data_IF_701432734474
#
_entry.id   IF_701432734474
#
_cell.length_a   1.000
_cell.length_b   1.000
_cell.length_c   1.000
_cell.angle_alpha   90.00
_cell.angle_beta   90.00
_cell.angle_gamma   90.00
#
_symmetry.space_group_name_H-M   'P 1'
#
loop_
_entity.id
_entity.type
_entity.pdbx_description
1 polymer ?
#
# COMPACT_ATOMS: atom_id res chain seq x y z
N UNK A 1 7.63 -32.36 -2.53
CA UNK A 1 7.58 -31.64 -3.43
C UNK A 1 8.29 -30.29 -2.85
N UNK A 2 8.91 -29.70 -3.05
CA UNK A 2 9.79 -28.56 -2.85
C UNK A 2 8.74 -27.28 -2.42
N UNK A 3 8.80 -27.01 -0.85
CA UNK A 3 7.48 -25.98 -0.54
C UNK A 3 8.21 -25.07 -1.37
N UNK A 4 6.83 -23.89 -1.42
CA UNK A 4 6.20 -23.05 -2.25
C UNK A 4 5.76 -21.53 -1.92
N UNK A 5 6.39 -20.49 -1.43
CA UNK A 5 5.63 -19.25 -1.23
C UNK A 5 4.91 -18.66 -1.99
N UNK A 6 3.86 -18.01 -1.69
CA UNK A 6 3.04 -17.31 -2.16
C UNK A 6 3.04 -16.21 -1.53
N UNK A 7 3.43 -14.68 -2.19
CA UNK A 7 3.55 -13.81 -1.53
C UNK A 7 3.01 -12.46 -2.11
N UNK A 8 2.00 -11.80 -1.11
CA UNK A 8 1.21 -10.86 -1.76
C UNK A 8 1.64 -9.01 -1.84
N UNK A 9 1.90 -8.57 -2.67
CA UNK A 9 2.09 -7.46 -3.02
C UNK A 9 1.17 -5.96 -2.85
N UNK A 10 1.67 -5.16 -2.59
CA UNK A 10 0.46 -4.09 -2.62
C UNK A 10 1.32 -2.72 -2.58
N UNK A 11 1.26 -1.76 -3.57
CA UNK A 11 1.42 -0.57 -3.39
C UNK A 11 0.75 0.29 -2.44
N UNK A 12 1.35 0.69 -1.85
CA UNK A 12 0.64 1.99 -0.69
C UNK A 12 1.11 3.49 -0.95
N UNK A 13 -0.08 4.05 -1.56
CA UNK A 13 0.41 5.19 -1.87
C UNK A 13 0.36 6.61 -0.24
N UNK A 14 1.08 7.09 -0.01
CA UNK A 14 1.42 8.04 0.71
C UNK A 14 0.86 9.16 1.19
N UNK A 15 -0.64 9.57 1.72
CA UNK A 15 -1.10 11.11 1.65
C UNK A 15 -0.95 11.69 3.21
N UNK A 16 0.41 12.52 3.12
CA UNK A 16 0.66 12.65 4.12
C UNK A 16 0.07 14.25 5.48
N UNK A 17 -1.00 14.86 4.13
CA UNK A 17 -2.04 15.60 4.72
C UNK A 17 -3.01 14.71 5.43
N UNK A 18 -3.71 13.27 4.85
CA UNK A 18 -4.30 12.82 5.46
C UNK A 18 -3.89 12.22 7.02
N UNK A 19 -2.34 11.97 6.33
CA UNK A 19 -1.82 10.37 7.77
C UNK A 19 -2.83 8.92 7.05
N UNK A 20 -3.03 9.10 5.62
CA UNK A 20 -3.14 7.92 4.98
C UNK A 20 -2.13 7.52 4.13
N UNK A 21 -2.26 5.87 4.35
CA UNK A 21 -1.82 4.86 3.43
C UNK A 21 -2.75 4.20 2.63
N UNK A 22 -3.06 4.27 1.32
CA UNK A 22 -4.23 3.60 0.74
C UNK A 22 -3.39 2.85 -0.19
N UNK A 23 -3.98 1.19 0.18
CA UNK A 23 -3.23 0.31 -0.04
C UNK A 23 -3.75 -0.10 -1.28
N UNK A 24 -3.20 -0.83 -2.59
CA UNK A 24 -3.63 -0.96 -3.88
C UNK A 24 -3.15 -2.63 -3.77
N UNK A 25 -3.42 -3.36 -4.31
CA UNK A 25 -3.07 -4.90 -4.11
C UNK A 25 -2.02 -5.22 -5.65
N UNK A 26 -0.89 -5.23 -5.83
CA UNK A 26 -0.37 -5.02 -6.93
C UNK A 26 -0.01 -6.09 -7.35
N UNK A 27 0.15 -7.68 -6.73
CA UNK A 27 0.17 -8.98 -7.68
C UNK A 27 0.72 -10.14 -6.64
N UNK A 28 1.26 -10.91 -7.13
CA UNK A 28 1.46 -12.02 -6.15
C UNK A 28 2.89 -12.75 -6.94
N UNK A 29 3.76 -12.34 -5.75
CA UNK A 29 4.92 -14.13 -6.40
C UNK A 29 5.16 -15.13 -5.99
N UNK A 30 5.71 -16.58 -6.63
CA UNK A 30 5.39 -17.52 -6.04
C UNK A 30 6.89 -17.64 -6.08
N UNK A 31 7.86 -18.32 -5.20
CA UNK A 31 9.19 -18.68 -5.30
C UNK A 31 9.46 -20.19 -4.32
N UNK A 32 10.29 -20.59 -4.76
CA UNK A 32 11.00 -21.85 -3.88
C UNK A 32 11.40 -21.74 -2.29
N UNK A 33 10.73 -22.21 -1.00
CA UNK A 33 11.11 -22.08 -0.08
C UNK A 33 12.82 -21.99 0.09
N UNK A 34 13.42 -22.68 -0.25
CA UNK A 34 15.22 -22.88 -0.01
C UNK A 34 15.82 -21.81 -1.05
N UNK A 35 15.38 -21.28 -2.04
CA UNK A 35 15.89 -20.08 -2.69
C UNK A 35 15.22 -18.16 -2.37
N UNK A 36 14.36 -18.35 -1.07
CA UNK A 36 13.68 -17.35 -0.55
C UNK A 36 14.72 -17.18 0.59
N UNK A 37 15.12 -15.74 0.06
CA UNK A 37 16.12 -14.75 1.02
C UNK A 37 15.32 -13.31 1.01
N UNK A 38 15.16 -13.67 2.76
CA UNK A 38 14.59 -11.99 2.92
C UNK A 38 15.16 -10.84 3.11
N UNK A 39 16.22 -10.68 3.53
CA UNK A 39 17.38 -9.82 3.06
C UNK A 39 17.52 -9.10 1.95
N UNK A 40 17.44 -10.17 0.94
CA UNK A 40 17.21 -9.99 -0.62
C UNK A 40 16.08 -8.93 -0.98
N UNK A 41 14.72 -9.73 -0.67
CA UNK A 41 13.19 -9.37 -0.52
C UNK A 41 12.97 -7.90 -0.22
N UNK A 42 13.57 -7.36 0.94
CA UNK A 42 13.75 -6.19 1.80
C UNK A 42 14.27 -5.28 1.22
N UNK A 43 15.72 -5.44 0.59
CA UNK A 43 16.52 -4.69 -0.32
C UNK A 43 15.97 -4.56 -1.50
N UNK A 44 15.32 -5.38 -2.34
CA UNK A 44 14.58 -5.15 -3.66
C UNK A 44 13.32 -4.20 -3.47
N UNK A 45 12.63 -4.36 -2.17
CA UNK A 45 11.31 -3.07 -1.73
C UNK A 45 11.93 -1.90 -1.56
N UNK A 46 13.18 -1.51 -0.44
CA UNK A 46 13.43 -0.70 -0.64
C UNK A 46 14.27 0.14 -1.72
N UNK A 47 14.37 -0.14 -2.86
CA UNK A 47 14.54 0.21 -4.19
C UNK A 47 13.53 0.66 -4.68
N UNK A 48 12.53 0.18 -4.13
CA UNK A 48 11.30 1.17 -4.49
C UNK A 48 10.85 0.67 -5.93
N UNK A 49 9.36 0.96 -5.95
CA UNK A 49 8.27 0.35 -6.73
C UNK A 49 8.64 0.73 -8.62
N UNK A 50 9.54 1.43 -8.99
CA UNK A 50 10.09 1.13 -10.38
C UNK A 50 10.89 0.23 -10.85
N UNK A 51 11.84 -0.14 -9.53
CA UNK A 51 12.84 -1.28 -9.65
C UNK A 51 12.14 -2.63 -9.32
N UNK A 52 11.33 -2.67 -7.91
CA UNK A 52 10.64 -3.67 -7.89
C UNK A 52 9.73 -4.52 -8.39
N UNK A 53 9.14 -3.20 -9.85
CA UNK A 53 8.23 -4.18 -10.28
C UNK A 53 7.60 -3.75 -11.56
N UNK A 54 6.67 -4.33 -12.15
CA UNK A 54 6.66 -3.97 -14.08
C UNK A 54 6.16 -2.42 -14.20
N UNK A 55 6.19 -2.09 -15.36
CA UNK A 55 6.33 -0.75 -15.19
C UNK A 55 4.21 -0.36 -15.61
N UNK A 56 3.78 -1.26 -15.99
CA UNK A 56 1.90 -1.65 -16.64
C UNK A 56 1.63 -1.75 -15.11
N UNK A 57 2.09 -2.57 -14.51
CA UNK A 57 1.69 -2.86 -13.08
C UNK A 57 1.58 -1.48 -12.42
N UNK A 58 2.60 -0.93 -12.14
CA UNK A 58 2.75 0.57 -11.47
C UNK A 58 1.86 1.50 -12.27
N UNK A 59 1.71 1.50 -13.80
CA UNK A 59 1.14 2.52 -14.88
C UNK A 59 -0.84 2.15 -13.90
N UNK A 60 -0.89 0.71 -14.51
CA UNK A 60 -2.47 0.56 -13.70
C UNK A 60 -3.04 0.81 -12.33
N UNK A 61 -2.25 0.68 -11.55
CA UNK A 61 -2.51 1.17 -9.51
C UNK A 61 -2.24 2.72 -10.01
N UNK A 62 -1.43 3.77 -10.41
CA UNK A 62 -1.46 4.30 -10.62
C UNK A 62 -2.62 5.28 -11.33
N UNK A 63 -3.08 4.27 -12.73
CA UNK A 63 -4.54 5.02 -12.91
C UNK A 63 -5.71 4.76 -12.00
N UNK A 64 -6.06 3.68 -11.38
CA UNK A 64 -6.79 3.09 -10.48
C UNK A 64 -6.63 4.52 -9.43
N UNK A 65 -5.97 4.86 -8.97
CA UNK A 65 -5.79 5.86 -7.55
C UNK A 65 -5.85 7.32 -8.18
N UNK A 66 -5.68 7.63 -8.88
CA UNK A 66 -5.60 8.81 -9.58
C UNK A 66 -7.29 9.74 -9.29
N UNK A 67 -8.39 9.07 -9.31
CA UNK A 67 -9.57 9.90 -8.88
C UNK A 67 -9.32 10.20 -7.06
N UNK A 68 -8.74 9.33 -5.98
CA UNK A 68 -8.27 9.85 -5.03
C UNK A 68 -8.25 11.52 -4.75
N UNK A 69 -6.68 11.82 -6.07
CA UNK A 69 -6.04 12.72 -5.76
C UNK A 69 -6.51 13.74 -5.43
N UNK A 70 -8.08 13.82 -6.09
CA UNK A 70 -9.15 15.53 -6.31
C UNK A 70 -9.51 15.11 -4.94
N UNK A 71 -9.60 14.58 -4.20
CA UNK A 71 -10.10 14.22 -2.38
C UNK A 71 -9.03 14.71 -1.55
N UNK A 72 -8.12 13.41 -2.00
CA UNK A 72 -7.07 13.57 -0.66
C UNK A 72 -5.63 14.49 -0.83
N UNK A 73 -5.90 15.45 -2.08
CA UNK A 73 -4.31 15.87 -2.90
C UNK A 73 -3.62 14.64 -3.40
N UNK A 74 -2.25 14.72 -4.27
CA UNK A 74 -1.65 13.89 -4.62
C UNK A 74 -0.53 12.93 -3.50
N UNK A 75 -0.33 11.32 -3.82
CA UNK A 75 0.42 11.23 -2.62
C UNK A 75 1.41 11.80 -2.67
N UNK A 76 2.53 12.02 -2.01
CA UNK A 76 3.67 12.20 -1.60
C UNK A 76 5.10 11.18 -2.18
N UNK A 77 4.26 9.74 -1.98
CA UNK A 77 5.19 8.85 -2.71
C UNK A 77 4.20 7.61 -2.93
N UNK A 78 4.70 6.50 -2.96
CA UNK A 78 4.40 5.00 -3.41
C UNK A 78 5.64 4.25 -3.05
N UNK A 79 5.35 3.07 -1.97
CA UNK A 79 6.15 2.37 -1.14
C UNK A 79 5.41 0.96 -1.74
N UNK A 80 6.48 0.13 -1.68
CA UNK A 80 6.32 -1.55 -1.73
C UNK A 80 5.81 -2.00 -0.93
N UNK A 81 4.52 -3.13 -0.33
CA UNK A 81 4.27 -3.86 1.25
C UNK A 81 4.46 -5.30 0.33
N UNK A 82 4.58 -5.82 1.59
CA UNK A 82 4.29 -7.39 1.41
C UNK A 82 3.09 -7.59 2.69
N UNK A 83 1.96 -8.10 1.94
CA UNK A 83 0.98 -7.78 3.05
C UNK A 83 0.16 -9.29 3.05
N UNK A 84 0.70 -10.59 2.21
CA UNK A 84 0.62 -11.94 2.86
C UNK A 84 1.62 -12.40 2.44
N UNK A 85 2.23 -13.70 2.87
CA UNK A 85 3.36 -14.77 3.22
C UNK A 85 2.02 -16.28 3.09
N UNK A 86 1.90 -17.10 2.32
CA UNK A 86 1.41 -18.05 2.10
C UNK A 86 2.02 -19.28 1.76
N UNK A 87 1.68 -20.69 2.24
CA UNK A 87 1.89 -21.98 1.08
C UNK A 87 1.34 -21.86 0.01
N UNK A 88 1.88 -22.07 -1.13
CA UNK A 88 1.38 -22.05 -2.58
C UNK A 88 0.32 -22.64 -2.50
N UNK A 89 0.26 -24.37 -1.69
CA UNK A 89 -0.44 -25.24 -2.66
C UNK A 89 -1.54 -25.39 -1.69
N UNK A 90 -1.10 -24.91 0.07
CA UNK A 90 -2.25 -25.81 1.30
C UNK A 90 -2.97 -24.00 1.09
N UNK A 91 -2.43 -22.70 0.49
CA UNK A 91 -3.24 -21.91 1.10
C UNK A 91 -3.03 -21.16 2.14
N UNK A 92 -2.26 -21.65 3.39
CA UNK A 92 -1.84 -21.49 4.36
C UNK A 92 -1.08 -19.87 5.27
N UNK A 93 -1.63 -18.71 5.60
CA UNK A 93 -1.36 -18.10 6.34
C UNK A 93 -0.23 -18.09 7.03
N UNK A 94 1.22 -17.51 6.49
CA UNK A 94 2.40 -17.84 7.38
C UNK A 94 2.86 -16.83 8.09
N UNK A 95 2.15 -16.39 8.94
CA UNK A 95 2.07 -15.30 9.94
C UNK A 95 3.15 -14.44 10.61
N UNK A 96 4.16 -15.72 10.93
CA UNK A 96 5.26 -15.75 11.91
C UNK A 96 6.40 -14.95 10.80
N UNK A 97 6.73 -15.56 9.63
CA UNK A 97 7.25 -15.54 8.44
C UNK A 97 6.67 -13.68 8.16
N UNK A 98 5.69 -13.21 7.71
CA UNK A 98 5.30 -11.93 7.61
C UNK A 98 5.33 -11.02 9.06
N UNK A 99 5.55 -11.68 9.92
CA UNK A 99 6.00 -10.73 11.02
C UNK A 99 7.45 -10.62 11.19
N UNK A 100 8.31 -11.83 10.94
CA UNK A 100 9.52 -11.38 11.04
C UNK A 100 9.86 -10.09 9.67
N UNK A 101 9.31 -10.69 8.63
CA UNK A 101 9.55 -9.74 7.33
C UNK A 101 8.76 -8.57 7.67
N UNK A 102 7.82 -7.84 8.37
CA UNK A 102 7.56 -6.53 9.02
C UNK A 102 8.36 -5.96 9.64
N UNK A 103 9.24 -6.69 10.55
CA UNK A 103 10.20 -6.24 11.73
C UNK A 103 11.48 -5.85 11.00
N UNK A 104 12.24 -7.02 9.66
CA UNK A 104 13.32 -6.45 9.03
C UNK A 104 12.96 -5.14 8.45
N UNK A 105 11.63 -4.80 7.32
CA UNK A 105 11.43 -4.01 6.67
C UNK A 105 11.69 -2.33 7.86
N UNK A 106 10.79 -2.77 8.83
CA UNK A 106 10.14 -1.58 9.46
C UNK A 106 9.29 -0.51 8.68
N UNK A 107 8.73 -0.61 7.48
CA UNK A 107 8.46 0.51 6.52
C UNK A 107 6.85 0.53 7.25
N UNK A 108 6.03 -0.14 7.96
CA UNK A 108 4.48 -0.15 8.06
C UNK A 108 4.85 0.43 9.35
N UNK A 109 5.88 -0.25 10.32
CA UNK A 109 5.58 0.09 11.57
C UNK A 109 6.12 1.43 11.97
N UNK A 110 7.09 2.03 11.05
CA UNK A 110 7.10 3.26 11.47
C UNK A 110 6.48 4.40 10.48
N UNK A 111 5.35 3.76 9.43
CA UNK A 111 4.01 4.29 9.42
C UNK A 111 3.28 4.78 10.65
N UNK A 112 3.20 3.57 11.11
CA UNK A 112 1.84 3.82 12.21
C UNK A 112 2.24 4.69 13.34
N UNK A 113 3.49 4.62 13.85
CA UNK A 113 4.35 4.99 14.68
C UNK A 113 4.39 6.32 14.54
N UNK A 114 4.21 6.65 13.22
CA UNK A 114 3.91 8.24 12.81
C UNK A 114 2.56 8.99 12.54
N UNK A 115 1.81 7.85 13.28
CA UNK A 115 0.42 7.88 13.55
C UNK A 115 -0.19 8.36 11.77
N UNK A 116 0.22 7.28 11.03
CA UNK A 116 -0.56 7.19 9.42
C UNK A 116 -1.68 5.84 10.03
N UNK A 117 -2.92 5.86 9.38
CA UNK A 117 -3.65 4.98 9.03
C UNK A 117 -3.22 4.06 7.27
N UNK A 118 -3.26 2.78 7.80
CA UNK A 118 -3.04 2.54 6.23
C UNK A 118 -4.03 1.15 6.25
N UNK A 119 -4.59 1.67 4.81
CA UNK A 119 -6.38 0.99 4.36
C UNK A 119 -6.48 0.79 2.98
N UNK A 120 -7.01 -0.23 2.67
CA UNK A 120 -7.20 -0.62 1.47
C UNK A 120 -8.23 0.08 0.83
N UNK A 121 -7.86 0.18 -0.33
CA UNK A 121 -8.07 1.47 -1.57
C UNK A 121 -9.94 1.56 -1.50
N UNK A 122 -10.44 -0.07 -1.51
CA UNK A 122 -12.14 -0.04 -1.29
C UNK A 122 -12.62 0.97 -0.43
N UNK A 123 -12.02 0.57 0.74
CA UNK A 123 -12.64 0.44 2.28
C UNK A 123 -12.42 2.70 1.83
N UNK A 124 -11.02 2.78 1.20
CA UNK A 124 -10.87 4.57 1.31
C UNK A 124 -12.02 5.21 -0.18
N UNK A 125 -12.06 4.51 -0.75
CA UNK A 125 -13.01 5.15 -2.04
C UNK A 125 -15.10 4.96 -1.04
N UNK A 126 -15.30 4.04 -0.10
CA UNK A 126 -16.16 4.07 0.42
C UNK A 126 -16.51 5.07 1.30
N UNK A 127 -15.38 5.53 1.89
CA UNK A 127 -15.44 6.57 3.25
C UNK A 127 -14.45 7.66 3.08
N UNK A 128 -14.26 7.66 1.77
CA UNK A 128 -13.12 9.31 1.21
C UNK A 128 -13.35 10.30 1.95
N UNK A 129 -14.68 10.75 2.35
CA UNK A 129 -15.02 11.91 3.10
C UNK A 129 -14.37 11.71 4.17
N UNK A 130 -14.13 11.03 5.20
CA UNK A 130 -13.73 10.58 6.75
C UNK A 130 -11.72 11.33 6.47
N UNK A 131 -11.46 11.33 5.49
CA UNK A 131 -9.61 11.49 4.86
C UNK A 131 -9.48 12.62 4.15
N UNK A 132 -10.83 13.65 3.80
CA UNK A 132 -10.17 14.73 3.16
C UNK A 132 -9.62 15.31 4.47
N UNK A 133 -8.03 16.33 3.31
CA UNK A 133 -7.93 17.16 4.04
C UNK A 133 -8.80 18.42 4.46
N UNK A 134 -8.62 19.11 5.93
CA UNK A 134 -9.59 19.90 6.65
C UNK A 134 -9.48 21.11 5.40
N UNK A 135 -8.63 21.35 5.05
CA UNK A 135 -7.51 22.52 3.92
C UNK A 135 -8.44 22.71 2.65
N UNK A 136 -8.95 20.97 2.26
CA UNK A 136 -9.75 20.58 1.28
C UNK A 136 -11.35 20.68 1.06
N UNK A 137 -11.28 20.73 2.48
CA UNK A 137 -12.96 20.74 2.60
C UNK A 137 -13.78 22.21 2.77
N UNK A 138 -12.50 22.98 3.30
CA UNK A 138 -13.16 24.47 2.53
C UNK A 138 -13.29 24.89 1.34
N UNK A 139 -12.24 24.55 0.44
CA UNK A 139 -12.44 24.78 -1.06
C UNK A 139 -13.59 23.80 -1.85
N UNK A 140 -13.92 23.14 -1.49
CA UNK A 140 -15.35 21.72 -1.65
C UNK A 140 -16.37 22.81 -1.63
N UNK A 141 -16.22 23.41 0.04
CA UNK A 141 -17.49 24.19 0.33
C UNK A 141 -17.58 25.61 -0.68
N UNK A 142 -17.34 25.90 -1.54
CA UNK A 142 -17.69 26.94 -2.16
C UNK A 142 -18.55 27.30 -3.09
N UNK A 143 -19.48 26.12 -2.66
CA UNK A 143 -21.01 26.41 -2.83
C UNK A 143 -21.68 26.57 -1.66
N UNK A 144 -20.58 27.71 -0.65
CA UNK A 144 -21.78 28.62 0.14
C UNK A 144 -22.86 29.65 -0.50
N UNK A 145 -24.19 28.79 -0.80
CA UNK A 145 -25.10 29.36 -1.14
C UNK A 145 -25.36 30.65 -0.37
N UNK A 146 -25.32 31.65 -0.81
CA UNK A 146 -25.69 33.07 0.22
C UNK A 146 -27.03 32.35 -0.09
N UNK A 147 -28.16 32.52 1.41
CA UNK A 147 -29.42 32.69 1.85
C UNK A 147 -29.23 34.26 2.02
N UNK A 148 -29.96 35.15 0.87
CA UNK A 148 -30.70 36.47 1.67
C UNK A 148 -31.96 35.94 2.25
#
# INVERSE_FOLDING_TARGET
MKKQLEIDYAFGYVYDKSKLIVMYPAGTNVIDLDDYEMEVEVAFLEDGIDAAFEENDVKEANETIKPLETFLMKPSKVIPFVTSIKNAETKEELHKLLAEFDEEYEVKENYIKKGYEIKDIYHVFENVVSYIPKENLENLNILKIEND
#
